data_IF_681728916166
#
_entry.id   IF_681728916166
#
_cell.length_a   1.000
_cell.length_b   1.000
_cell.length_c   1.000
_cell.angle_alpha   90.00
_cell.angle_beta   90.00
_cell.angle_gamma   90.00
#
_symmetry.space_group_name_H-M   'P 1'
#
loop_
_entity.id
_entity.type
_entity.pdbx_description
1 polymer ?
#
# COMPACT_ATOMS: atom_id res chain seq x y z
N UNK A 1 -28.02 20.78 32.01
CA UNK A 1 -28.86 18.80 31.73
C UNK A 1 -28.74 18.55 30.27
N UNK A 2 -27.21 18.19 30.13
CA UNK A 2 -27.00 17.66 28.95
C UNK A 2 -27.04 16.01 28.91
N UNK A 3 -28.17 15.53 28.06
CA UNK A 3 -27.88 14.32 28.21
C UNK A 3 -27.08 13.37 27.84
N UNK A 4 -25.99 12.62 28.75
CA UNK A 4 -24.97 12.17 28.59
C UNK A 4 -25.83 10.85 27.94
N UNK A 5 -25.15 10.79 26.13
CA UNK A 5 -25.76 9.74 25.52
C UNK A 5 -24.80 8.65 25.90
N UNK A 6 -25.72 7.86 26.12
CA UNK A 6 -25.57 6.87 26.62
C UNK A 6 -24.54 5.99 25.69
N UNK A 7 -23.70 6.01 26.10
CA UNK A 7 -22.29 5.28 25.23
C UNK A 7 -22.76 3.87 25.35
N UNK A 8 -23.16 3.25 24.52
CA UNK A 8 -23.52 1.27 24.72
C UNK A 8 -21.97 1.39 24.93
N UNK A 9 -21.42 0.19 25.81
CA UNK A 9 -20.08 0.29 25.99
C UNK A 9 -19.55 -0.84 24.92
N UNK A 10 -20.43 -1.39 24.57
CA UNK A 10 -20.43 -2.76 23.42
C UNK A 10 -20.20 -2.24 21.81
N UNK A 11 -21.10 -1.13 21.46
CA UNK A 11 -20.92 -0.72 20.37
C UNK A 11 -19.70 0.21 20.33
N UNK A 12 -18.85 1.00 21.26
CA UNK A 12 -17.82 1.86 20.95
C UNK A 12 -16.65 0.67 21.19
N UNK A 13 -16.72 -0.49 22.26
CA UNK A 13 -15.36 -1.58 21.84
C UNK A 13 -15.93 -1.87 21.09
N UNK A 14 -16.86 -2.33 19.94
CA UNK A 14 -16.51 -2.65 18.13
C UNK A 14 -16.09 -1.86 17.60
N UNK A 15 -16.33 -0.85 17.54
CA UNK A 15 -15.75 0.18 16.11
C UNK A 15 -14.41 0.43 16.93
N UNK A 16 -13.77 0.30 17.83
CA UNK A 16 -12.39 0.46 18.63
C UNK A 16 -11.78 -0.48 17.60
N UNK A 17 -12.38 -1.71 18.20
CA UNK A 17 -11.70 -3.04 17.55
C UNK A 17 -11.62 -3.01 16.18
N UNK A 18 -12.89 -2.51 15.43
CA UNK A 18 -12.74 -2.65 13.90
C UNK A 18 -11.99 -1.55 13.31
N UNK A 19 -11.83 -0.58 14.12
CA UNK A 19 -10.77 0.16 13.67
C UNK A 19 -9.35 -0.13 13.81
N UNK A 20 -8.51 -0.55 14.86
CA UNK A 20 -7.68 -1.17 15.15
C UNK A 20 -7.17 -2.69 14.10
N UNK A 21 -8.10 -3.12 13.59
CA UNK A 21 -8.18 -4.46 12.52
C UNK A 21 -8.16 -3.45 11.48
N UNK A 22 -8.13 -2.81 10.90
CA UNK A 22 -8.26 -1.97 9.45
C UNK A 22 -6.93 -1.49 9.45
N UNK A 23 -6.06 -0.89 10.95
CA UNK A 23 -5.12 0.12 10.52
C UNK A 23 -3.99 -1.13 10.68
N UNK A 24 -4.30 -2.56 11.56
CA UNK A 24 -3.05 -3.59 11.50
C UNK A 24 -3.54 -3.95 10.20
N UNK A 25 -4.64 -4.06 9.28
CA UNK A 25 -5.08 -4.41 7.67
C UNK A 25 -3.69 -3.50 6.83
N UNK A 26 -3.77 -2.60 7.27
CA UNK A 26 -3.28 -1.36 6.23
C UNK A 26 -1.49 -1.64 6.64
N UNK A 27 -0.81 -1.85 7.74
CA UNK A 27 0.59 -2.04 7.78
C UNK A 27 0.95 -3.44 7.77
N UNK A 28 -0.05 -4.25 7.37
CA UNK A 28 -0.03 -6.04 6.80
C UNK A 28 0.30 -5.77 5.08
N UNK A 29 -0.12 -4.76 4.37
CA UNK A 29 0.49 -4.42 3.37
C UNK A 29 1.59 -4.11 3.22
N UNK A 30 1.90 -3.15 4.07
CA UNK A 30 3.28 -2.13 4.04
C UNK A 30 4.61 -3.56 3.97
N UNK A 31 4.19 -4.46 5.25
CA UNK A 31 5.17 -5.45 5.37
C UNK A 31 5.06 -6.57 4.36
N UNK A 32 4.01 -6.95 3.77
CA UNK A 32 3.72 -8.02 2.74
C UNK A 32 4.98 -7.07 1.15
N UNK A 33 4.49 -5.98 1.08
CA UNK A 33 5.27 -5.43 -0.12
C UNK A 33 6.54 -5.25 0.49
N UNK A 34 7.09 -5.29 1.24
CA UNK A 34 8.53 -5.18 1.64
C UNK A 34 9.07 -6.44 1.76
N UNK A 35 8.84 -7.40 2.24
CA UNK A 35 8.99 -8.77 2.32
C UNK A 35 9.07 -9.62 0.89
N UNK A 36 8.11 -8.90 -0.27
CA UNK A 36 8.18 -9.45 -1.58
C UNK A 36 9.35 -8.75 -2.42
N UNK A 37 9.21 -7.35 -1.67
CA UNK A 37 10.26 -6.64 -2.83
C UNK A 37 11.79 -7.13 -2.56
N UNK A 38 12.20 -7.64 -1.15
CA UNK A 38 13.34 -8.48 -0.62
C UNK A 38 13.51 -9.54 -1.28
N UNK A 39 12.59 -10.26 -1.18
CA UNK A 39 12.56 -11.64 -1.84
C UNK A 39 13.15 -11.74 -3.23
N UNK A 40 12.13 -10.61 -4.24
CA UNK A 40 12.51 -10.27 -5.72
C UNK A 40 13.61 -9.76 -5.81
N UNK A 41 14.47 -9.17 -5.52
CA UNK A 41 15.97 -8.60 -5.56
C UNK A 41 16.91 -10.02 -5.42
N UNK A 42 16.69 -10.61 -4.40
CA UNK A 42 17.47 -11.55 -4.16
C UNK A 42 17.12 -12.66 -5.27
N UNK A 43 16.21 -13.30 -5.78
CA UNK A 43 16.46 -13.82 -6.74
C UNK A 43 16.67 -13.74 -8.19
N UNK A 44 16.39 -11.93 -8.34
CA UNK A 44 17.24 -11.38 -9.39
C UNK A 44 18.78 -12.14 -9.18
N UNK A 45 19.62 -12.11 -8.01
CA UNK A 45 20.90 -12.32 -7.97
C UNK A 45 21.08 -13.78 -8.31
N UNK A 46 19.88 -14.53 -7.56
CA UNK A 46 19.70 -16.17 -8.05
C UNK A 46 19.77 -16.33 -9.83
N UNK A 47 19.25 -15.86 -10.06
CA UNK A 47 18.86 -15.96 -11.69
C UNK A 47 19.74 -15.11 -12.30
N UNK A 48 20.52 -14.32 -11.83
CA UNK A 48 22.18 -13.83 -12.63
C UNK A 48 23.09 -14.77 -12.66
N UNK A 49 23.48 -15.36 -10.97
CA UNK A 49 24.03 -16.37 -10.90
C UNK A 49 24.01 -17.84 -11.60
N UNK A 50 23.07 -18.21 -11.83
CA UNK A 50 22.01 -19.57 -12.67
C UNK A 50 22.65 -18.95 -14.24
N UNK A 51 22.11 -17.96 -14.79
CA UNK A 51 22.20 -17.34 -15.74
C UNK A 51 23.64 -17.52 -16.65
N UNK A 52 24.58 -17.27 -15.50
CA UNK A 52 26.34 -17.09 -15.77
C UNK A 52 26.80 -18.71 -16.00
N UNK A 53 26.09 -19.47 -15.39
CA UNK A 53 26.41 -21.03 -16.20
C UNK A 53 26.58 -21.69 -17.30
N UNK A 54 25.23 -20.95 -17.75
CA UNK A 54 25.09 -20.88 -19.06
C UNK A 54 26.50 -20.67 -19.83
N UNK A 55 26.09 -21.95 -20.84
CA UNK A 55 27.92 -21.86 -21.79
C UNK A 55 28.08 -20.61 -23.19
N UNK A 56 26.90 -19.51 -23.25
CA UNK A 56 27.40 -18.99 -23.91
C UNK A 56 27.37 -17.20 -23.62
N UNK A 57 28.27 -16.49 -24.05
CA UNK A 57 28.70 -15.06 -24.07
C UNK A 57 27.73 -14.37 -24.57
N UNK A 58 26.41 -14.02 -24.62
CA UNK A 58 25.43 -13.11 -25.24
C UNK A 58 26.38 -12.25 -25.96
N UNK A 59 25.95 -11.58 -27.43
CA UNK A 59 26.00 -10.33 -28.16
C UNK A 59 24.83 -9.86 -27.70
N UNK A 60 25.53 -8.93 -26.64
CA UNK A 60 23.71 -7.80 -25.81
C UNK A 60 24.12 -6.58 -26.74
N UNK A 61 22.75 -6.98 -27.30
CA UNK A 61 22.27 -5.31 -27.76
C UNK A 61 21.79 -4.76 -26.71
N UNK A 62 22.29 -3.31 -27.08
CA UNK A 62 21.75 -2.60 -26.17
C UNK A 62 20.06 -2.49 -25.60
N UNK A 63 19.17 -2.99 -26.32
CA UNK A 63 17.98 -3.07 -26.24
C UNK A 63 17.33 -4.57 -25.12
N UNK A 64 18.30 -5.20 -25.17
CA UNK A 64 18.17 -6.30 -24.34
C UNK A 64 18.54 -6.03 -22.89
N UNK A 65 19.94 -5.40 -22.84
CA UNK A 65 20.10 -4.22 -21.41
C UNK A 65 19.50 -3.64 -20.62
N UNK A 66 18.65 -2.76 -21.71
CA UNK A 66 17.57 -1.90 -21.25
C UNK A 66 16.11 -2.92 -20.89
N UNK A 67 16.15 -3.85 -21.75
CA UNK A 67 14.98 -4.88 -21.44
C UNK A 67 14.59 -5.69 -20.25
N UNK A 68 15.89 -5.90 -20.00
CA UNK A 68 16.34 -6.45 -18.48
C UNK A 68 16.57 -5.90 -17.25
N UNK A 69 16.99 -4.47 -17.52
CA UNK A 69 16.65 -3.53 -16.14
C UNK A 69 15.59 -2.84 -16.08
N UNK A 70 14.92 -2.91 -17.51
CA UNK A 70 13.09 -2.44 -17.00
C UNK A 70 12.50 -3.97 -16.19
N UNK A 71 12.76 -4.78 -16.53
CA UNK A 71 12.03 -5.97 -15.85
C UNK A 71 12.56 -6.47 -14.37
N UNK A 72 13.75 -6.16 -14.19
CA UNK A 72 14.47 -5.91 -12.61
C UNK A 72 13.97 -4.50 -11.68
N UNK A 73 14.05 -3.41 -12.68
CA UNK A 73 13.41 -2.38 -12.04
C UNK A 73 12.06 -2.01 -11.40
N UNK A 74 11.38 -2.18 -12.30
CA UNK A 74 10.16 -2.07 -12.47
C UNK A 74 9.35 -2.63 -11.42
N UNK A 75 9.39 -4.09 -10.84
CA UNK A 75 8.55 -4.39 -9.93
C UNK A 75 9.17 -4.10 -9.04
N UNK A 76 10.46 -3.84 -8.56
CA UNK A 76 11.00 -2.83 -7.05
C UNK A 76 10.36 -1.58 -7.05
N UNK A 77 9.96 -0.86 -7.87
CA UNK A 77 9.87 0.77 -7.63
C UNK A 77 7.83 0.35 -7.35
N UNK A 78 7.31 -0.65 -8.05
CA UNK A 78 5.56 -0.69 -7.98
C UNK A 78 5.70 -1.23 -6.32
N UNK A 79 6.68 -2.22 -5.61
CA UNK A 79 6.17 -2.66 -4.36
C UNK A 79 6.59 -0.89 -3.68
N UNK A 80 7.84 -0.22 -3.85
CA UNK A 80 7.95 0.77 -3.57
C UNK A 80 6.47 1.48 -3.39
N UNK A 81 6.14 1.69 -4.89
CA UNK A 81 4.42 2.67 -4.72
C UNK A 81 3.67 1.83 -3.74
N UNK A 82 3.26 0.94 -3.52
CA UNK A 82 2.23 0.04 -2.29
C UNK A 82 2.99 0.56 -0.82
N UNK A 83 4.12 1.13 -0.50
CA UNK A 83 4.34 1.96 0.77
C UNK A 83 3.37 3.81 0.22
N UNK A 84 3.47 4.07 -0.62
CA UNK A 84 3.46 5.64 -1.12
C UNK A 84 1.41 6.13 -0.51
N UNK A 85 0.62 5.60 -1.04
CA UNK A 85 -0.78 5.87 -0.81
C UNK A 85 -0.73 6.17 0.92
N UNK A 86 -0.59 8.05 0.91
CA UNK A 86 -0.68 8.59 2.11
C UNK A 86 -2.13 8.95 2.15
N UNK A 87 -2.55 8.68 3.76
CA UNK A 87 -3.88 9.82 4.36
C UNK A 87 -4.52 10.14 3.60
N UNK A 88 -3.31 11.20 2.90
CA UNK A 88 -4.07 12.65 1.80
C UNK A 88 -4.38 11.77 0.78
N UNK A 89 -4.29 10.72 0.20
CA UNK A 89 -4.75 10.50 -1.17
C UNK A 89 -6.01 9.94 -0.89
N UNK A 90 -6.59 9.31 0.09
CA UNK A 90 -7.55 8.71 0.44
C UNK A 90 -9.04 9.30 0.02
N UNK A 91 -9.88 8.36 -0.57
CA UNK A 91 -11.33 9.33 -1.05
C UNK A 91 -11.56 10.24 -0.32
N UNK A 92 -12.14 11.62 -0.44
CA UNK A 92 -12.96 12.21 0.09
C UNK A 92 -14.06 11.55 -0.01
N UNK A 93 -14.68 11.04 1.07
CA UNK A 93 -16.34 10.75 1.01
C UNK A 93 -17.22 11.62 0.52
N UNK A 94 -17.99 11.42 -0.29
CA UNK A 94 -18.92 12.95 -0.88
C UNK A 94 -20.08 13.47 0.06
N UNK A 95 -19.68 14.80 0.31
CA UNK A 95 -20.87 16.04 0.37
C UNK A 95 -21.57 15.72 1.09
N UNK A 96 -22.05 14.94 1.97
CA UNK A 96 -22.84 15.01 3.13
C UNK A 96 -21.90 14.77 4.18
N UNK A 97 -21.20 16.13 5.46
CA UNK A 97 -20.16 15.70 6.26
C UNK A 97 -20.98 16.88 6.71
N UNK A 98 -22.06 17.12 7.26
CA UNK A 98 -22.55 18.58 8.04
C UNK A 98 -22.03 18.64 9.29
N UNK A 99 -21.66 17.19 10.36
CA UNK A 99 -21.88 17.20 11.42
C UNK A 99 -20.03 16.58 12.01
N UNK A 100 -19.05 16.27 10.95
CA UNK A 100 -17.87 15.98 10.85
C UNK A 100 -16.74 17.07 11.58
N UNK A 101 -16.70 17.31 12.67
CA UNK A 101 -15.53 18.31 13.59
C UNK A 101 -14.18 17.39 13.22
N UNK A 102 -13.72 16.21 12.91
CA UNK A 102 -12.27 15.20 12.75
C UNK A 102 -11.76 16.13 14.25
N UNK A 103 -12.40 15.86 15.09
CA UNK A 103 -11.58 16.45 16.85
C UNK A 103 -10.51 15.21 17.00
N UNK A 104 -10.40 13.84 16.55
CA UNK A 104 -10.05 13.22 17.22
C UNK A 104 -8.22 13.45 16.72
N UNK A 105 -7.95 13.70 15.31
CA UNK A 105 -6.09 13.92 14.63
C UNK A 105 -6.49 15.62 15.41
N UNK A 106 -5.46 16.38 16.07
CA UNK A 106 -4.70 17.44 16.24
C UNK A 106 -4.10 17.68 15.01
N UNK A 107 -4.59 18.58 14.08
CA UNK A 107 -3.53 18.99 13.49
C UNK A 107 -3.65 20.85 13.86
N UNK A 108 -2.73 21.37 14.00
CA UNK A 108 -1.80 22.14 13.98
C UNK A 108 -2.65 23.58 13.51
N UNK A 109 -2.77 23.24 12.13
CA UNK A 109 -3.06 24.09 11.12
C UNK A 109 -4.49 24.57 11.32
N UNK A 110 -5.74 23.26 11.92
CA UNK A 110 -7.22 23.73 12.17
C UNK A 110 -7.33 24.21 13.45
N UNK A 111 -6.66 23.43 14.72
CA UNK A 111 -6.87 24.02 15.83
C UNK A 111 -5.64 24.55 16.59
N UNK A 112 -4.96 25.61 16.28
CA UNK A 112 -4.44 26.75 16.52
C UNK A 112 -4.22 27.08 18.55
N UNK A 113 -5.31 27.18 18.81
CA UNK A 113 -5.73 27.36 20.14
C UNK A 113 -6.90 26.19 20.61
N UNK A 114 -6.03 25.47 22.01
CA UNK A 114 -6.55 24.44 22.69
C UNK A 114 -8.22 24.85 23.15
N UNK A 115 -8.64 25.86 22.78
CA UNK A 115 -10.41 26.09 23.58
C UNK A 115 -11.24 26.22 21.97
N UNK A 116 -10.36 26.12 20.71
CA UNK A 116 -11.56 25.63 19.77
C UNK A 116 -11.33 24.35 19.25
N UNK A 117 -10.20 23.70 19.84
CA UNK A 117 -10.32 22.45 19.74
C UNK A 117 -11.31 21.56 20.85
N UNK A 118 -11.52 22.43 21.99
CA UNK A 118 -12.60 21.64 23.16
C UNK A 118 -13.71 21.78 22.49
N UNK A 119 -14.10 23.05 22.16
CA UNK A 119 -14.81 23.30 21.54
C UNK A 119 -15.62 22.80 19.99
N UNK A 120 -14.82 22.08 19.39
CA UNK A 120 -14.68 21.37 18.45
C UNK A 120 -15.11 19.94 18.78
N UNK A 121 -14.38 19.66 20.16
CA UNK A 121 -14.43 18.01 20.39
C UNK A 121 -16.34 17.63 21.26
N UNK A 122 -16.22 18.72 21.97
CA UNK A 122 -17.68 18.57 22.66
C UNK A 122 -19.12 18.82 21.45
N UNK A 123 -18.80 19.18 20.40
CA UNK A 123 -19.76 19.26 19.43
C UNK A 123 -19.42 18.18 18.46
N UNK A 124 -18.57 17.05 18.54
CA UNK A 124 -18.35 16.25 17.49
C UNK A 124 -19.09 14.91 18.41
N UNK A 125 -20.04 13.80 17.26
CA UNK A 125 -20.48 13.05 17.30
C UNK A 125 -19.13 11.58 17.49
N UNK A 126 -18.87 11.13 18.34
CA UNK A 126 -18.06 9.71 18.51
C UNK A 126 -18.56 8.95 17.55
N UNK A 127 -19.99 8.62 17.29
CA UNK A 127 -19.79 7.63 16.44
C UNK A 127 -19.85 8.08 15.53
N UNK A 128 -20.09 8.83 14.70
CA UNK A 128 -20.00 9.38 13.44
C UNK A 128 -18.45 9.57 12.81
N UNK A 129 -17.89 10.10 13.78
CA UNK A 129 -16.13 10.47 13.52
C UNK A 129 -15.59 9.05 13.45
N UNK A 130 -15.74 7.78 14.49
CA UNK A 130 -15.42 6.74 14.30
C UNK A 130 -15.40 5.85 12.93
N UNK A 131 -16.98 5.85 12.49
CA UNK A 131 -16.90 5.23 11.55
C UNK A 131 -16.88 5.62 9.85
N UNK A 132 -16.68 6.94 10.11
CA UNK A 132 -15.96 7.62 9.08
C UNK A 132 -14.43 7.42 8.81
N UNK A 133 -13.93 7.45 9.97
CA UNK A 133 -12.43 6.81 10.06
C UNK A 133 -12.49 5.31 9.83
N UNK A 134 -13.24 4.72 9.84
CA UNK A 134 -13.04 3.36 9.62
C UNK A 134 -12.94 3.14 8.19
N UNK A 135 -13.92 3.85 7.76
CA UNK A 135 -14.73 4.06 6.60
C UNK A 135 -13.41 4.36 5.38
N UNK A 136 -12.78 5.71 5.79
CA UNK A 136 -11.62 6.18 5.04
C UNK A 136 -10.24 5.08 5.07
N UNK A 137 -10.09 4.63 6.37
CA UNK A 137 -8.91 3.71 6.65
C UNK A 137 -9.47 2.33 5.83
N UNK A 138 -10.38 2.11 5.69
CA UNK A 138 -11.17 0.52 5.04
C UNK A 138 -10.91 0.70 3.10
N UNK A 139 -10.85 2.04 2.82
CA UNK A 139 -10.45 2.50 1.31
C UNK A 139 -9.38 3.13 1.19
N UNK A 140 -8.12 2.76 1.86
CA UNK A 140 -6.84 3.44 1.81
C UNK A 140 -6.67 1.85 1.83
N UNK A 141 -6.48 1.02 2.88
CA UNK A 141 -7.01 -0.91 2.33
C UNK A 141 -6.78 -0.91 1.26
N UNK A 142 -7.98 -0.95 0.72
CA UNK A 142 -8.38 -1.07 -0.61
C UNK A 142 -7.56 -0.89 -1.64
N UNK A 143 -7.08 0.30 -1.73
CA UNK A 143 -6.35 0.49 -2.47
C UNK A 143 -4.69 0.54 -2.53
N UNK A 144 -4.24 -0.08 -1.23
CA UNK A 144 -2.91 -0.86 -0.75
C UNK A 144 -3.09 -2.01 -1.49
N UNK A 145 -4.24 -2.98 -1.44
CA UNK A 145 -4.10 -4.21 -1.69
C UNK A 145 -4.46 -4.35 -3.26
N UNK A 146 -4.88 -3.65 -4.07
CA UNK A 146 -5.03 -3.32 -5.24
C UNK A 146 -3.57 -2.85 -5.97
N UNK A 147 -2.81 -1.79 -5.60
CA UNK A 147 -1.48 -1.96 -5.20
C UNK A 147 -0.82 -2.47 -5.80
N UNK A 148 -0.92 -3.43 -4.78
CA UNK A 148 0.11 -5.15 -4.32
C UNK A 148 -0.09 -6.09 -5.03
N UNK A 149 -1.18 -6.25 -5.26
CA UNK A 149 -1.83 -7.34 -6.22
C UNK A 149 -1.03 -6.66 -7.76
N UNK A 150 -1.37 -5.60 -8.09
CA UNK A 150 -0.49 -5.16 -9.54
C UNK A 150 0.80 -5.18 -9.27
N UNK A 151 1.34 -4.65 -8.48
CA UNK A 151 3.21 -5.09 -8.64
C UNK A 151 3.45 -6.58 -8.34
N UNK A 152 2.83 -7.66 -8.01
CA UNK A 152 2.69 -8.82 -7.83
C UNK A 152 2.87 -9.65 -8.93
N UNK A 153 1.65 -9.07 -9.65
CA UNK A 153 1.10 -9.36 -11.15
C UNK A 153 2.66 -9.01 -12.48
N UNK A 154 2.92 -7.92 -11.88
CA UNK A 154 4.12 -7.37 -12.82
C UNK A 154 5.38 -8.05 -12.57
N UNK A 155 5.79 -8.72 -11.26
CA UNK A 155 6.79 -9.10 -10.79
C UNK A 155 6.99 -10.61 -11.49
N UNK A 156 5.43 -11.20 -11.70
CA UNK A 156 5.53 -12.71 -12.28
C UNK A 156 5.66 -12.46 -13.17
N UNK A 157 5.20 -11.63 -14.09
CA UNK A 157 5.26 -11.36 -15.41
C UNK A 157 6.72 -11.34 -15.82
N UNK A 158 7.41 -10.68 -14.89
CA UNK A 158 9.03 -10.21 -15.07
C UNK A 158 9.84 -11.43 -15.17
N UNK A 159 9.67 -12.55 -14.23
CA UNK A 159 10.12 -13.56 -13.97
C UNK A 159 9.76 -14.66 -15.13
N UNK A 160 8.63 -14.95 -15.48
CA UNK A 160 8.14 -15.57 -16.92
C UNK A 160 8.82 -15.13 -17.74
N UNK A 161 9.34 -13.87 -18.36
CA UNK A 161 9.84 -12.78 -19.38
C UNK A 161 11.21 -13.07 -19.65
N UNK A 162 12.08 -13.20 -18.17
CA UNK A 162 13.15 -13.45 -17.91
C UNK A 162 13.49 -15.01 -18.02
N UNK A 163 12.77 -15.74 -17.65
CA UNK A 163 13.12 -17.18 -17.90
C UNK A 163 13.14 -17.55 -19.02
N UNK A 164 11.92 -17.22 -20.01
CA UNK A 164 11.96 -17.20 -21.57
C UNK A 164 12.89 -16.98 -22.46
N UNK A 165 13.36 -15.67 -22.13
CA UNK A 165 14.58 -15.16 -22.49
C UNK A 165 15.81 -16.06 -22.16
N UNK A 166 15.81 -16.90 -20.89
CA UNK A 166 17.37 -17.61 -20.63
C UNK A 166 16.66 -19.13 -21.37
N UNK A 167 15.58 -19.33 -21.73
CA UNK A 167 15.13 -20.39 -22.26
C UNK A 167 15.93 -20.54 -23.93
N UNK A 168 15.06 -19.27 -24.09
CA UNK A 168 15.60 -18.92 -25.61
C UNK A 168 17.65 -19.03 -25.92
N UNK A 169 17.48 -18.64 -25.30
CA UNK A 169 19.21 -18.18 -25.21
C UNK A 169 20.06 -20.07 -24.92
N UNK A 170 19.40 -20.75 -24.13
CA UNK A 170 19.86 -22.15 -23.87
C UNK A 170 19.55 -22.60 -25.20
N UNK A 171 18.63 -22.27 -26.07
CA UNK A 171 18.27 -23.69 -27.33
C UNK A 171 18.91 -22.81 -28.57
N UNK A 172 19.57 -21.62 -28.18
CA UNK A 172 20.40 -21.23 -29.73
C UNK A 172 19.63 -20.06 -30.57
N UNK A 173 17.87 -19.94 -29.97
CA UNK A 173 16.98 -19.29 -30.39
C UNK A 173 17.35 -17.97 -31.00
N UNK A 174 18.40 -17.60 -29.58
CA UNK A 174 18.34 -16.13 -29.93
C UNK A 174 20.30 -15.68 -29.74
N UNK A 175 21.34 -15.73 -30.66
CA UNK A 175 22.38 -15.54 -30.42
C UNK A 175 23.03 -13.97 -31.12
#
# INVERSE_FOLDING_TARGET
MSETHDIHPTTLSILLSSLHDVHNAIRSYDTKAQVVSIGFIFSLGLITTVGALAPEVPRFTVALVVFSWVLGVVPVMLFGYVLYPSRSMAPKLGTKIDNLQRSYYLLNERYPILDDFIAAFDQSDWKIELAYEIQKSSLLRDMKRRRFVWALRIAGLSYALMFLVQLLRSVDMIS
#
